data_IF_508693015857
#
_entry.id   IF_508693015857
#
_cell.length_a   1.000
_cell.length_b   1.000
_cell.length_c   1.000
_cell.angle_alpha   90.00
_cell.angle_beta   90.00
_cell.angle_gamma   90.00
#
_symmetry.space_group_name_H-M   'P 1'
#
loop_
_entity.id
_entity.type
_entity.pdbx_description
1 polymer ?
#
# COMPACT_ATOMS: atom_id res chain seq x y z
N UNK A 1 -16.95 12.80 -18.97
CA UNK A 1 -15.74 11.86 -18.00
C UNK A 1 -14.86 12.49 -18.05
N UNK A 2 -14.39 13.00 -16.94
CA UNK A 2 -12.33 12.63 -16.57
C UNK A 2 -11.83 11.16 -16.98
N UNK A 3 -11.06 11.39 -18.03
CA UNK A 3 -10.16 10.52 -18.21
C UNK A 3 -8.79 10.12 -16.64
N UNK A 4 -9.81 8.84 -16.34
CA UNK A 4 -8.46 8.75 -15.20
C UNK A 4 -7.03 8.26 -15.68
N UNK A 5 -6.34 9.06 -14.81
CA UNK A 5 -4.53 9.08 -15.46
C UNK A 5 -3.90 7.84 -15.09
N UNK A 6 -3.80 6.91 -15.71
CA UNK A 6 -3.36 5.67 -15.32
C UNK A 6 -1.42 5.70 -15.68
N UNK A 7 -0.15 5.41 -14.96
CA UNK A 7 1.04 5.71 -15.13
C UNK A 7 1.68 4.90 -14.48
N UNK A 8 2.41 3.61 -14.91
CA UNK A 8 3.21 2.82 -14.55
C UNK A 8 4.64 3.81 -13.77
N UNK A 9 4.87 3.13 -12.62
CA UNK A 9 6.11 3.67 -12.00
C UNK A 9 6.93 2.54 -11.86
N UNK A 10 8.57 2.95 -11.59
CA UNK A 10 9.43 1.93 -11.53
C UNK A 10 9.13 0.76 -10.27
N UNK A 11 8.16 1.19 -9.20
CA UNK A 11 8.35 -0.04 -8.15
C UNK A 11 6.64 -0.17 -8.07
N UNK A 12 5.78 0.68 -9.06
CA UNK A 12 4.46 0.75 -8.53
C UNK A 12 3.50 1.39 -10.06
N UNK A 13 2.55 2.20 -9.15
CA UNK A 13 1.87 2.54 -10.57
C UNK A 13 0.84 3.24 -9.61
N UNK A 14 0.69 4.51 -10.72
CA UNK A 14 -0.57 5.79 -10.68
C UNK A 14 -2.18 5.27 -11.20
N UNK A 15 -2.78 5.38 -10.78
CA UNK A 15 -4.29 5.74 -11.07
C UNK A 15 -5.49 6.79 -10.63
N UNK A 16 -5.43 7.52 -11.26
CA UNK A 16 -6.34 8.97 -10.68
C UNK A 16 -5.12 9.58 -9.48
N UNK A 17 -6.43 9.62 -8.08
CA UNK A 17 -5.57 10.03 -7.20
C UNK A 17 -4.99 9.35 -5.97
N UNK A 18 -4.99 7.89 -6.26
CA UNK A 18 -4.31 6.87 -5.99
C UNK A 18 -2.70 6.59 -6.62
N UNK A 19 -1.81 6.31 -5.86
CA UNK A 19 -0.11 5.70 -5.66
C UNK A 19 -0.33 4.70 -5.25
N UNK A 20 0.22 2.96 -5.60
CA UNK A 20 0.80 2.33 -5.26
C UNK A 20 1.98 2.21 -5.61
N UNK A 21 2.57 1.68 -4.45
CA UNK A 21 4.38 1.80 -4.39
C UNK A 21 4.72 0.67 -3.65
N UNK A 22 6.01 -0.28 -4.13
CA UNK A 22 6.82 -0.77 -3.27
C UNK A 22 7.44 0.14 -2.66
N UNK A 23 7.82 -0.23 -1.03
CA UNK A 23 8.84 0.99 -0.55
C UNK A 23 10.07 0.09 -0.28
N UNK A 24 9.85 -1.10 0.37
CA UNK A 24 11.00 -2.22 0.91
C UNK A 24 10.72 -3.18 1.14
N UNK A 25 11.27 -4.21 0.08
CA UNK A 25 11.46 -5.92 0.47
C UNK A 25 12.64 -6.28 0.43
N UNK A 26 12.79 -7.34 1.20
CA UNK A 26 13.55 -7.84 1.81
C UNK A 26 13.32 -9.64 1.41
N UNK A 27 13.69 -9.90 0.50
CA UNK A 27 13.68 -11.30 -0.33
C UNK A 27 14.15 -12.73 0.26
N UNK A 28 14.98 -12.25 1.39
CA UNK A 28 15.47 -13.43 2.32
C UNK A 28 14.86 -13.72 3.25
N UNK A 29 13.80 -12.82 3.64
CA UNK A 29 13.02 -12.74 4.81
C UNK A 29 11.52 -13.06 4.48
N UNK A 30 11.43 -12.69 2.93
CA UNK A 30 10.24 -12.91 2.45
C UNK A 30 9.53 -11.65 3.04
N UNK A 31 9.45 -10.91 2.51
CA UNK A 31 8.15 -9.65 3.46
C UNK A 31 8.52 -8.02 2.08
N UNK A 32 7.19 -7.59 2.26
CA UNK A 32 7.16 -6.49 1.51
C UNK A 32 6.49 -5.55 1.95
N UNK A 33 7.07 -4.20 2.09
CA UNK A 33 6.21 -3.43 2.62
C UNK A 33 5.70 -2.02 1.18
N UNK A 34 4.30 -2.17 1.15
CA UNK A 34 3.91 -1.19 0.16
C UNK A 34 3.53 -0.06 0.25
N UNK A 35 3.55 0.94 -0.29
CA UNK A 35 2.47 2.31 0.15
C UNK A 35 1.30 2.54 -0.72
N UNK A 36 0.56 2.80 0.15
CA UNK A 36 -0.83 3.46 -0.66
C UNK A 36 -0.88 4.91 -0.36
N UNK A 37 -0.82 6.01 -1.32
CA UNK A 37 -0.95 7.45 -0.99
C UNK A 37 -2.12 7.87 -1.89
N UNK A 38 -2.90 8.79 -1.32
CA UNK A 38 -3.98 9.59 -1.95
C UNK A 38 -3.89 11.11 -1.34
N UNK A 39 -4.52 12.18 -2.20
CA UNK A 39 -4.83 13.26 -1.44
C UNK A 39 -5.56 13.18 -0.57
N UNK A 40 -6.21 12.26 0.21
CA UNK A 40 -6.66 12.15 1.80
C UNK A 40 -6.04 11.19 2.83
N UNK A 41 -4.95 10.02 2.45
CA UNK A 41 -4.59 9.07 3.06
C UNK A 41 -3.60 8.32 2.59
N UNK A 42 -2.68 8.12 3.57
CA UNK A 42 -1.40 7.29 3.49
C UNK A 42 -1.18 6.70 3.96
N UNK A 43 -1.07 5.31 3.56
CA UNK A 43 -1.09 3.60 4.35
C UNK A 43 -0.16 3.10 4.15
N UNK A 44 0.59 2.26 4.97
CA UNK A 44 1.60 1.37 4.70
C UNK A 44 1.41 -0.15 4.90
N UNK A 45 1.03 -1.04 3.82
CA UNK A 45 0.87 -1.93 3.93
C UNK A 45 1.81 -3.37 4.32
N UNK A 46 2.19 -3.54 4.67
CA UNK A 46 3.28 -4.99 5.40
C UNK A 46 2.84 -6.26 4.99
N UNK A 47 3.25 -6.96 4.32
CA UNK A 47 2.94 -8.36 3.51
C UNK A 47 4.39 -9.60 3.87
N UNK A 48 3.92 -10.39 4.66
CA UNK A 48 5.07 -11.45 4.81
C UNK A 48 5.06 -12.70 3.72
N UNK A 49 5.82 -13.64 3.81
CA UNK A 49 5.70 -14.66 2.87
C UNK A 49 4.40 -15.96 3.07
N UNK A 50 4.17 -15.55 4.09
CA UNK A 50 2.62 -16.13 4.48
C UNK A 50 1.42 -15.39 4.29
N UNK A 51 1.98 -14.47 3.77
CA UNK A 51 0.23 -13.69 3.41
C UNK A 51 -0.35 -13.08 4.84
N UNK A 52 0.46 -13.02 5.80
CA UNK A 52 0.31 -12.02 6.96
C UNK A 52 0.08 -10.46 6.42
N UNK A 53 -0.65 -9.94 6.55
CA UNK A 53 -0.79 -8.31 6.08
C UNK A 53 -1.25 -7.47 7.50
N UNK A 54 -0.44 -6.23 7.33
CA UNK A 54 -0.53 -5.41 8.42
C UNK A 54 -0.36 -4.03 7.63
N UNK A 55 -1.53 -3.29 8.06
CA UNK A 55 -1.81 -2.12 7.57
C UNK A 55 -1.85 -1.17 9.00
N UNK A 56 -0.37 -0.05 8.31
CA UNK A 56 -0.77 1.09 9.05
C UNK A 56 -0.85 2.27 8.34
N UNK A 57 -1.36 3.28 9.19
CA UNK A 57 -1.68 4.51 8.96
C UNK A 57 -0.70 5.64 9.29
N UNK A 58 -1.02 7.00 8.77
CA UNK A 58 0.43 8.18 8.76
C UNK A 58 0.34 8.14 10.16
N UNK A 59 -0.02 7.91 10.76
CA UNK A 59 0.34 7.74 12.65
C UNK A 59 0.93 6.94 13.12
N UNK A 60 1.20 5.72 12.31
CA UNK A 60 1.82 4.55 12.57
C UNK A 60 0.66 3.66 13.47
N UNK A 61 -0.27 3.98 13.05
CA UNK A 61 -1.41 3.11 14.07
C UNK A 61 -2.26 1.86 13.23
N UNK A 62 -2.00 0.69 13.58
CA UNK A 62 -2.31 -0.30 12.85
C UNK A 62 -4.02 -0.29 12.39
N UNK A 63 -4.42 -0.35 11.14
CA UNK A 63 -5.78 -0.01 10.99
C UNK A 63 -6.15 -1.65 11.27
N UNK A 64 -6.62 -1.73 12.42
CA UNK A 64 -8.09 -3.18 12.29
C UNK A 64 -8.92 -3.04 11.52
N UNK A 65 -9.13 -3.88 10.87
CA UNK A 65 -10.60 -4.25 10.32
C UNK A 65 -11.75 -4.01 11.52
N UNK A 66 -12.06 -3.21 11.33
CA UNK A 66 -13.85 -3.15 11.83
C UNK A 66 -14.51 -4.72 11.92
N UNK A 67 -13.99 -5.54 12.91
CA UNK A 67 -15.15 -6.42 13.05
C UNK A 67 -15.96 -6.93 11.67
N UNK A 68 -15.91 -7.91 10.77
CA UNK A 68 -16.90 -8.22 10.21
C UNK A 68 -17.14 -8.00 8.52
N UNK A 69 -16.27 -9.18 7.94
CA UNK A 69 -16.81 -9.64 6.34
C UNK A 69 -17.11 -10.92 6.63
#
# INVERSE_FOLDING_TARGET
MSDVEFKELKYGFKYGDATIERHISDEKKGWVVLGLETSKHRLQIYVTKTGKVRIHDEDGKEWLPSNGG
#
